data_IF_397167393876
#
_entry.id   IF_397167393876
#
_cell.length_a   1.000
_cell.length_b   1.000
_cell.length_c   1.000
_cell.angle_alpha   90.00
_cell.angle_beta   90.00
_cell.angle_gamma   90.00
#
_symmetry.space_group_name_H-M   'P 1'
#
loop_
_entity.id
_entity.type
_entity.pdbx_description
1 polymer ?
#
# COMPACT_ATOMS: atom_id res chain seq x y z
N UNK A 1 -7.68 30.55 -21.59
CA UNK A 1 -7.99 29.64 -20.48
C UNK A 1 -6.46 29.54 -19.84
N UNK A 2 -6.12 29.87 -18.93
CA UNK A 2 -4.67 30.01 -18.38
C UNK A 2 -4.15 28.84 -18.44
N UNK A 3 -2.67 28.40 -18.88
CA UNK A 3 -1.76 27.46 -19.12
C UNK A 3 -1.97 26.66 -17.98
N UNK A 4 -1.99 25.03 -17.71
CA UNK A 4 -2.30 24.67 -16.47
C UNK A 4 -0.77 23.76 -16.55
N UNK A 5 -0.34 23.28 -14.80
CA UNK A 5 0.96 22.41 -14.40
C UNK A 5 0.30 21.49 -14.16
N UNK A 6 0.03 20.49 -14.07
CA UNK A 6 -0.23 18.89 -13.89
C UNK A 6 0.93 18.08 -12.92
N UNK A 7 0.49 17.74 -11.71
CA UNK A 7 1.17 17.50 -10.39
C UNK A 7 0.42 16.15 -9.67
N UNK A 8 1.44 14.76 -10.15
CA UNK A 8 0.57 13.60 -9.57
C UNK A 8 1.28 13.39 -8.10
N UNK A 9 0.13 12.83 -7.17
CA UNK A 9 0.73 12.55 -5.97
C UNK A 9 -0.04 11.09 -5.41
N UNK A 10 0.91 9.83 -5.19
CA UNK A 10 0.06 9.05 -5.17
C UNK A 10 1.11 8.21 -4.02
N UNK A 11 0.70 7.14 -3.49
CA UNK A 11 2.06 6.34 -2.57
C UNK A 11 3.13 6.10 -2.84
N UNK A 12 3.23 5.59 -3.58
CA UNK A 12 4.25 4.58 -4.60
C UNK A 12 5.18 5.62 -5.72
N UNK A 13 5.01 7.17 -5.18
CA UNK A 13 5.87 8.77 -5.97
C UNK A 13 7.47 8.30 -4.92
N UNK A 14 8.38 7.85 -5.60
CA UNK A 14 10.09 8.13 -4.69
C UNK A 14 9.83 8.95 -3.94
N UNK A 15 9.87 8.35 -2.85
CA UNK A 15 10.50 9.75 -1.90
C UNK A 15 11.74 10.33 -1.71
N UNK A 16 12.62 9.65 -2.25
CA UNK A 16 14.21 9.93 -2.18
C UNK A 16 14.33 10.80 -3.63
N UNK A 17 13.98 12.55 -2.81
CA UNK A 17 14.99 13.35 -3.54
C UNK A 17 14.06 14.48 -2.49
N UNK A 18 13.73 14.87 -1.95
CA UNK A 18 13.20 15.95 -0.69
C UNK A 18 14.15 16.89 -0.83
N UNK A 19 15.43 17.12 -1.97
CA UNK A 19 16.44 18.55 -2.33
C UNK A 19 16.02 18.54 -3.75
N UNK A 20 15.77 17.64 -4.47
CA UNK A 20 16.29 17.71 -6.02
C UNK A 20 14.53 18.07 -6.69
N UNK A 21 15.09 19.67 -7.22
CA UNK A 21 13.81 20.24 -7.65
C UNK A 21 13.20 19.75 -8.92
N UNK A 22 13.36 18.52 -9.20
CA UNK A 22 12.79 17.63 -10.67
C UNK A 22 11.74 16.52 -10.16
N UNK A 23 11.41 16.17 -8.80
CA UNK A 23 10.54 15.26 -8.41
C UNK A 23 9.24 15.53 -8.62
N UNK A 24 8.01 14.65 -8.67
CA UNK A 24 6.92 15.30 -8.92
C UNK A 24 6.52 15.42 -8.00
N UNK A 25 6.70 14.54 -6.57
CA UNK A 25 6.42 15.10 -5.26
C UNK A 25 6.66 15.60 -4.79
N UNK A 26 7.64 17.12 -4.73
CA UNK A 26 8.52 18.01 -3.89
C UNK A 26 7.27 18.82 -4.67
N UNK A 27 7.55 18.97 -6.31
CA UNK A 27 6.66 19.70 -7.49
C UNK A 27 5.46 20.24 -7.32
N UNK A 28 4.98 19.71 -6.35
CA UNK A 28 3.49 19.45 -5.64
C UNK A 28 3.60 20.93 -4.49
N UNK A 29 4.37 21.02 -4.04
CA UNK A 29 4.14 22.04 -3.03
C UNK A 29 4.74 22.90 -3.49
N UNK A 30 5.46 23.34 -4.52
CA UNK A 30 5.90 24.72 -5.13
C UNK A 30 4.86 25.50 -5.56
N UNK A 31 4.73 26.98 -5.49
CA UNK A 31 4.32 27.97 -5.68
C UNK A 31 4.00 27.82 -7.47
N UNK A 32 2.38 27.92 -7.34
CA UNK A 32 2.62 28.23 -9.26
C UNK A 32 2.84 29.65 -10.02
N UNK A 33 3.67 28.79 -11.20
CA UNK A 33 3.93 29.96 -11.81
C UNK A 33 2.94 31.28 -12.22
N UNK A 34 3.56 32.20 -12.54
CA UNK A 34 2.52 33.59 -12.85
C UNK A 34 1.64 32.91 -14.25
N UNK A 35 0.23 33.33 -14.07
CA UNK A 35 -0.37 32.81 -15.29
C UNK A 35 -0.61 31.67 -15.53
N UNK A 36 -0.52 30.66 -14.65
CA UNK A 36 -0.63 29.24 -14.95
C UNK A 36 -1.67 28.53 -13.90
N UNK A 37 -2.06 27.69 -13.88
CA UNK A 37 -3.27 27.04 -12.67
C UNK A 37 -2.41 25.94 -12.55
N UNK A 38 -2.01 25.53 -11.30
CA UNK A 38 -1.64 24.21 -10.45
C UNK A 38 -3.19 23.06 -10.77
N UNK A 39 -2.72 22.40 -11.14
CA UNK A 39 -3.70 20.77 -10.95
C UNK A 39 -3.24 19.83 -10.61
N UNK A 40 -3.40 19.48 -9.13
CA UNK A 40 -3.04 18.41 -8.29
C UNK A 40 -4.23 17.13 -9.00
N UNK A 41 -3.03 16.04 -9.35
CA UNK A 41 -4.05 14.52 -9.56
C UNK A 41 -3.89 13.57 -8.16
N UNK A 42 -4.25 13.81 -7.66
CA UNK A 42 -4.14 13.25 -5.63
C UNK A 42 -5.24 11.67 -6.02
N UNK A 43 -4.22 11.11 -5.02
CA UNK A 43 -5.15 9.63 -4.10
C UNK A 43 -5.32 10.68 -2.72
N UNK A 44 -6.71 9.62 -1.97
CA UNK A 44 -6.63 9.60 -0.79
C UNK A 44 -5.19 10.43 0.09
N UNK A 45 -4.19 10.66 -0.27
CA UNK A 45 -3.37 10.81 0.23
C UNK A 45 -3.25 12.41 0.59
N UNK A 46 -4.03 13.34 0.05
CA UNK A 46 -4.52 14.50 -0.14
C UNK A 46 -5.54 14.85 1.36
N UNK A 47 -6.02 13.79 1.25
CA UNK A 47 -7.68 13.87 2.68
C UNK A 47 -7.10 14.14 4.00
N UNK A 48 -6.02 13.53 4.61
CA UNK A 48 -5.61 13.38 5.62
C UNK A 48 -4.19 14.24 5.80
N UNK A 49 -3.15 13.32 4.87
CA UNK A 49 -1.78 13.08 5.28
C UNK A 49 -1.08 14.42 5.04
N UNK A 50 -1.21 15.24 3.96
CA UNK A 50 -1.19 16.51 3.45
C UNK A 50 -1.14 17.70 3.31
N UNK A 51 -0.99 18.49 3.28
CA UNK A 51 -1.26 20.08 3.05
C UNK A 51 -0.70 20.58 2.06
N UNK A 52 -1.62 20.81 1.11
CA UNK A 52 -0.92 20.98 -0.28
C UNK A 52 -0.84 23.01 -0.57
N UNK A 53 -0.63 23.86 -0.14
CA UNK A 53 -0.60 25.30 -0.55
C UNK A 53 -1.54 26.03 -1.82
N UNK A 54 -2.38 26.74 -1.77
CA UNK A 54 -3.15 27.68 -2.70
C UNK A 54 -4.50 26.93 -3.60
N UNK A 55 -4.86 25.68 -3.03
CA UNK A 55 -6.00 24.52 -3.11
C UNK A 55 -7.17 25.62 -2.92
N UNK A 56 -7.58 25.89 -4.23
CA UNK A 56 -9.00 27.00 -4.00
C UNK A 56 -10.56 25.87 -4.60
N UNK A 57 -10.41 24.62 -5.14
CA UNK A 57 -10.77 23.88 -6.26
C UNK A 57 -10.58 22.09 -5.63
N UNK A 58 -11.76 21.91 -5.29
CA UNK A 58 -11.73 20.40 -5.17
C UNK A 58 -12.19 19.99 -6.21
N UNK A 59 -12.04 18.97 -7.28
CA UNK A 59 -13.15 17.64 -7.81
C UNK A 59 -13.04 16.39 -6.80
N UNK A 60 -13.94 16.16 -6.99
CA UNK A 60 -14.45 15.13 -6.00
C UNK A 60 -15.37 13.69 -6.78
N UNK A 61 -14.78 12.40 -7.19
CA UNK A 61 -15.16 11.24 -8.09
C UNK A 61 -15.89 10.64 -6.82
N UNK A 62 -16.08 10.51 -5.70
CA UNK A 62 -16.78 9.76 -5.07
C UNK A 62 -16.04 8.16 -4.57
N UNK A 63 -14.98 7.94 -5.05
CA UNK A 63 -14.61 7.00 -4.89
C UNK A 63 -12.88 7.10 -4.50
N UNK A 64 -12.81 5.46 -3.71
CA UNK A 64 -11.32 5.60 -3.42
C UNK A 64 -11.01 4.25 -3.70
N UNK A 65 -9.76 3.86 -3.57
CA UNK A 65 -9.12 2.47 -3.55
C UNK A 65 -8.73 2.10 -1.86
N UNK A 66 -9.52 0.70 -1.72
CA UNK A 66 -9.09 0.42 -0.27
C UNK A 66 -8.32 -1.24 -0.27
N UNK A 67 -7.46 -0.76 0.57
CA UNK A 67 -6.81 -2.23 0.62
C UNK A 67 -7.40 -3.38 1.77
N UNK A 68 -8.51 -4.48 0.92
CA UNK A 68 -9.48 -5.58 1.61
C UNK A 68 -9.04 -7.03 1.72
N UNK A 69 -8.91 -7.52 2.36
CA UNK A 69 -9.14 -9.08 2.35
C UNK A 69 -9.74 -9.69 2.17
N UNK A 70 -10.24 -10.36 1.20
CA UNK A 70 -11.17 -11.40 0.96
C UNK A 70 -11.11 -12.28 1.97
N UNK A 71 -12.44 -12.72 2.78
CA UNK A 71 -12.50 -13.45 3.69
C UNK A 71 -12.39 -14.72 3.55
N UNK A 72 -12.84 -15.57 2.24
CA UNK A 72 -12.68 -16.72 1.98
C UNK A 72 -11.12 -17.13 1.39
N UNK A 73 -10.51 -16.60 0.84
CA UNK A 73 -9.23 -17.00 -0.02
C UNK A 73 -7.93 -16.01 1.17
N UNK A 74 -8.01 -15.36 1.93
CA UNK A 74 -7.67 -14.61 2.83
C UNK A 74 -6.52 -13.69 1.48
N UNK A 75 -6.79 -13.44 0.70
CA UNK A 75 -5.61 -12.52 -0.36
C UNK A 75 -6.20 -11.52 0.02
N UNK A 76 -5.04 -10.41 -0.14
CA UNK A 76 -5.32 -9.07 0.13
C UNK A 76 -5.62 -8.60 -1.58
N UNK A 77 -6.24 -7.56 -1.78
CA UNK A 77 -6.59 -6.62 -2.88
C UNK A 77 -6.69 -5.28 -2.38
N UNK A 78 -6.25 -4.36 -3.70
CA UNK A 78 -7.30 -3.11 -3.79
C UNK A 78 -8.39 -3.34 -4.46
N UNK A 79 -9.44 -3.11 -3.82
CA UNK A 79 -10.71 -2.73 -4.49
C UNK A 79 -11.33 -1.21 -4.51
N UNK A 80 -11.69 -0.61 -5.78
CA UNK A 80 -12.12 0.57 -5.67
C UNK A 80 -13.80 0.39 -5.04
N UNK A 81 -13.44 1.45 -4.32
CA UNK A 81 -14.96 1.42 -3.60
C UNK A 81 -15.35 2.62 -3.47
N UNK A 82 -17.15 3.51 -3.23
CA UNK A 82 -16.91 4.39 -3.09
C UNK A 82 -16.05 5.09 -1.78
N UNK A 83 -16.45 6.17 -1.94
CA UNK A 83 -16.05 7.03 -0.60
C UNK A 83 -17.30 6.84 0.82
N UNK A 84 -16.56 7.21 1.68
CA UNK A 84 -17.68 7.78 3.16
C UNK A 84 -17.85 9.29 3.06
N UNK A 85 -18.86 9.51 3.78
CA UNK A 85 -19.53 11.00 3.74
C UNK A 85 -18.20 11.78 4.26
N UNK A 86 -18.09 11.03 5.67
CA UNK A 86 -16.86 12.00 6.36
C UNK A 86 -15.16 12.08 5.14
N UNK A 87 -15.42 11.32 4.75
CA UNK A 87 -14.31 11.17 3.57
C UNK A 87 -14.35 12.25 2.69
N UNK A 88 -15.67 12.66 2.31
CA UNK A 88 -16.13 13.51 1.17
C UNK A 88 -15.95 15.14 2.27
N UNK A 89 -16.81 14.97 3.48
CA UNK A 89 -15.95 16.16 4.19
C UNK A 89 -14.91 16.93 4.25
N UNK A 90 -14.05 15.63 4.61
CA UNK A 90 -12.57 15.87 4.47
C UNK A 90 -11.98 16.78 2.95
N UNK A 91 -12.38 15.99 2.28
CA UNK A 91 -12.02 16.26 0.67
C UNK A 91 -12.70 17.67 0.37
N UNK A 92 -13.93 17.94 0.80
CA UNK A 92 -13.99 19.33 0.93
C UNK A 92 -13.78 20.31 1.56
N UNK A 93 -13.24 20.24 2.61
CA UNK A 93 -12.52 20.97 3.72
C UNK A 93 -10.54 21.12 3.13
N UNK A 94 -10.61 20.63 2.19
CA UNK A 94 -9.32 20.88 1.40
C UNK A 94 -9.04 22.21 0.36
N UNK A 95 -10.57 22.41 0.17
CA UNK A 95 -10.74 23.85 -0.95
C UNK A 95 -10.79 25.32 -0.09
N UNK A 96 -10.88 24.87 1.30
CA UNK A 96 -11.32 26.45 2.23
C UNK A 96 -9.98 26.27 3.80
N UNK A 97 -9.06 26.16 3.01
CA UNK A 97 -8.20 25.82 3.94
C UNK A 97 -7.02 27.22 4.10
N UNK A 98 -7.13 28.22 2.93
CA UNK A 98 -6.53 29.34 3.15
C UNK A 98 -7.03 30.27 2.83
N UNK A 99 -8.32 30.55 2.23
CA UNK A 99 -9.25 31.48 1.69
C UNK A 99 -10.50 30.27 1.23
N UNK A 100 -11.78 31.15 0.98
CA UNK A 100 -12.96 30.37 0.30
C UNK A 100 -12.93 30.02 -1.02
N UNK A 101 -13.24 28.70 -1.17
CA UNK A 101 -13.19 27.72 -2.01
C UNK A 101 -14.48 26.97 -2.94
N UNK A 102 -14.23 26.10 -3.74
CA UNK A 102 -15.40 25.46 -4.28
C UNK A 102 -15.28 23.82 -4.47
N UNK A 103 -16.11 23.30 -4.28
CA UNK A 103 -16.21 21.75 -4.60
C UNK A 103 -16.78 21.24 -5.13
N UNK A 104 -16.55 20.95 -6.50
CA UNK A 104 -17.01 19.86 -7.26
C UNK A 104 -17.22 18.78 -7.27
N UNK A 105 -18.25 18.15 -6.91
CA UNK A 105 -19.18 16.51 -6.45
C UNK A 105 -18.99 15.98 -7.59
N UNK A 106 -18.42 15.09 -8.45
CA UNK A 106 -19.25 14.62 -9.45
C UNK A 106 -19.86 13.19 -9.38
N UNK A 107 -20.88 13.19 -8.14
CA UNK A 107 -21.69 12.75 -7.95
C UNK A 107 -22.89 13.54 -7.25
N UNK A 108 -24.09 12.93 -7.55
CA UNK A 108 -25.59 13.62 -7.13
C UNK A 108 -25.61 13.65 -5.63
N UNK A 109 -26.65 14.79 -4.76
CA UNK A 109 -27.22 14.62 -3.86
C UNK A 109 -27.25 13.16 -3.07
N UNK A 110 -28.46 12.41 -3.55
CA UNK A 110 -28.90 11.21 -3.78
C UNK A 110 -28.02 9.96 -3.10
N UNK A 111 -26.40 10.50 -4.10
CA UNK A 111 -25.63 9.51 -3.98
C UNK A 111 -25.02 9.54 -2.62
N UNK A 112 -24.76 11.00 -2.59
CA UNK A 112 -23.94 11.26 -1.08
C UNK A 112 -24.49 10.89 0.03
N UNK A 113 -26.06 10.67 -0.15
CA UNK A 113 -26.24 10.11 1.59
C UNK A 113 -26.81 8.87 1.67
N UNK A 114 -26.20 7.90 0.39
CA UNK A 114 -26.08 6.30 0.18
C UNK A 114 -25.20 5.68 0.53
N UNK A 115 -23.52 7.06 0.86
CA UNK A 115 -22.73 6.18 1.22
C UNK A 115 -22.23 6.08 2.80
N UNK A 116 -21.11 5.37 3.18
CA UNK A 116 -21.49 5.08 4.26
C UNK A 116 -20.35 5.90 5.06
N UNK A 117 -21.05 6.39 6.37
CA UNK A 117 -21.40 7.55 7.41
C UNK A 117 -19.78 7.89 7.36
N UNK A 118 -18.62 6.68 7.82
CA UNK A 118 -17.24 6.10 8.07
C UNK A 118 -17.18 5.43 7.01
N UNK A 119 -15.50 5.04 6.87
CA UNK A 119 -14.62 4.62 6.21
C UNK A 119 -14.46 3.41 7.06
N UNK A 120 -14.38 1.83 7.05
CA UNK A 120 -14.27 0.79 8.12
C UNK A 120 -13.43 0.85 8.33
N UNK A 121 -12.80 0.27 9.83
CA UNK A 121 -11.60 0.80 10.30
C UNK A 121 -10.44 -0.28 9.76
N UNK A 122 -9.01 -0.15 9.45
CA UNK A 122 -8.23 -1.19 8.74
C UNK A 122 -8.09 -2.36 9.76
N UNK A 123 -8.07 -2.68 11.40
CA UNK A 123 -8.67 -3.86 11.25
C UNK A 123 -9.68 -4.73 10.99
N UNK A 124 -11.15 -4.62 10.64
CA UNK A 124 -12.13 -5.24 10.19
C UNK A 124 -11.57 -5.79 8.88
N UNK A 125 -10.69 -4.93 8.05
CA UNK A 125 -10.31 -5.56 6.35
C UNK A 125 -9.24 -6.14 5.76
N UNK A 126 -8.20 -5.92 6.99
CA UNK A 126 -6.77 -6.72 6.59
C UNK A 126 -6.84 -8.19 6.90
N UNK A 127 -5.68 -8.77 6.29
CA UNK A 127 -4.48 -9.99 7.02
C UNK A 127 -4.56 -9.52 8.56
N UNK A 128 -4.54 -10.89 9.12
CA UNK A 128 -4.21 -10.39 10.80
C UNK A 128 -3.12 -11.41 11.42
N UNK A 129 -2.31 -11.90 10.10
CA UNK A 129 -1.15 -12.71 10.59
C UNK A 129 -0.24 -11.76 11.33
N UNK A 130 0.39 -10.60 10.18
CA UNK A 130 1.16 -9.47 10.56
C UNK A 130 0.98 -8.93 12.24
N UNK A 131 -0.38 -8.66 12.30
CA UNK A 131 -0.70 -7.68 13.38
C UNK A 131 -0.63 -9.00 14.75
N UNK A 132 -0.98 -10.05 14.33
CA UNK A 132 -1.07 -11.45 15.39
C UNK A 132 0.07 -11.61 15.74
N UNK A 133 1.08 -12.07 15.02
CA UNK A 133 2.72 -12.10 15.49
C UNK A 133 3.31 -10.97 16.38
N UNK A 134 2.90 -9.62 15.63
CA UNK A 134 3.24 -8.25 16.32
C UNK A 134 2.47 -8.44 17.82
N UNK A 135 1.18 -8.68 18.41
CA UNK A 135 0.92 -8.45 19.23
C UNK A 135 1.09 -9.82 20.21
N UNK A 136 1.72 -10.74 19.52
CA UNK A 136 2.45 -11.65 20.55
C UNK A 136 3.78 -11.86 20.84
N UNK A 137 4.40 -10.89 20.10
CA UNK A 137 5.72 -10.74 20.50
C UNK A 137 5.67 -9.40 21.53
N UNK A 138 4.95 -8.51 21.08
CA UNK A 138 4.52 -7.51 22.54
C UNK A 138 4.36 -8.51 24.06
N UNK A 139 4.32 -9.45 23.80
CA UNK A 139 3.86 -10.01 24.98
C UNK A 139 2.23 -10.18 25.62
N UNK A 140 1.32 -10.34 24.41
CA UNK A 140 0.29 -10.25 24.49
C UNK A 140 -0.55 -11.98 23.91
N UNK A 141 -1.00 -12.01 25.35
CA UNK A 141 -1.25 -13.81 25.60
C UNK A 141 -2.45 -14.36 24.51
N UNK A 142 -3.96 -13.50 25.20
CA UNK A 142 -5.30 -13.78 24.44
C UNK A 142 -5.29 -12.51 23.70
N UNK A 143 -5.48 -12.87 22.51
CA UNK A 143 -5.38 -11.76 21.24
C UNK A 143 -7.07 -11.70 21.15
N UNK A 144 -7.69 -12.56 21.29
CA UNK A 144 -9.29 -12.71 21.26
C UNK A 144 -9.99 -11.79 22.17
N UNK A 145 -9.51 -11.81 23.32
CA UNK A 145 -10.15 -10.72 24.37
C UNK A 145 -9.26 -9.55 24.67
N UNK A 146 -8.06 -9.05 23.78
CA UNK A 146 -7.47 -8.15 23.88
C UNK A 146 -8.15 -6.52 23.61
N UNK A 147 -8.59 -5.58 23.96
CA UNK A 147 -9.18 -4.43 24.25
C UNK A 147 -8.84 -3.79 23.06
N UNK A 148 -9.01 -4.53 21.52
CA UNK A 148 -9.12 -3.46 20.71
C UNK A 148 -10.42 -2.77 20.19
N UNK A 149 -10.52 -1.23 20.16
CA UNK A 149 -11.25 -0.20 19.36
C UNK A 149 -12.41 -0.44 18.41
N UNK A 150 -11.94 -1.63 17.81
CA UNK A 150 -12.39 -1.83 16.42
C UNK A 150 -11.81 -4.06 16.70
N UNK A 151 -13.18 -4.24 16.87
CA UNK A 151 -12.86 -5.89 16.79
C UNK A 151 -12.80 -6.45 15.83
N UNK A 152 -11.64 -7.15 15.14
CA UNK A 152 -11.19 -7.54 13.81
C UNK A 152 -12.73 -9.00 14.03
N UNK A 153 -12.93 -9.57 12.86
CA UNK A 153 -13.75 -10.65 12.74
C UNK A 153 -12.93 -11.56 13.12
N UNK A 154 -14.20 -12.77 14.05
CA UNK A 154 -13.28 -13.74 14.70
C UNK A 154 -12.75 -14.93 13.69
N UNK A 155 -13.08 -15.44 12.23
CA UNK A 155 -12.22 -15.65 11.33
C UNK A 155 -11.34 -15.56 10.84
N UNK A 156 -11.01 -13.82 11.17
CA UNK A 156 -9.77 -13.47 10.56
C UNK A 156 -8.40 -13.92 11.69
N UNK A 157 -8.70 -13.61 13.07
CA UNK A 157 -8.23 -13.90 14.12
C UNK A 157 -7.44 -15.42 13.69
N UNK A 158 -8.71 -16.11 13.94
CA UNK A 158 -8.61 -17.70 13.93
C UNK A 158 -7.65 -18.30 12.47
N UNK A 159 -7.66 -17.76 11.49
CA UNK A 159 -6.69 -17.93 10.03
C UNK A 159 -5.77 -17.58 10.41
N UNK A 160 -5.25 -16.25 11.31
CA UNK A 160 -3.84 -15.87 11.47
C UNK A 160 -3.27 -16.71 12.51
N UNK A 161 -4.20 -17.16 13.52
CA UNK A 161 -3.14 -18.25 14.53
C UNK A 161 -2.62 -19.30 13.71
N UNK A 162 -3.96 -19.81 12.93
CA UNK A 162 -3.66 -21.48 12.21
C UNK A 162 -2.86 -21.45 10.97
N UNK A 163 -2.25 -19.97 10.13
CA UNK A 163 -1.38 -20.16 9.57
C UNK A 163 0.07 -19.95 10.06
N UNK A 164 0.19 -18.58 11.34
CA UNK A 164 1.01 -18.70 12.29
C UNK A 164 1.79 -19.96 13.20
N UNK A 165 0.65 -21.12 13.06
CA UNK A 165 1.01 -22.45 13.85
C UNK A 165 1.18 -23.00 12.65
N UNK A 166 0.94 -23.00 11.41
CA UNK A 166 1.56 -24.17 10.20
C UNK A 166 2.49 -23.94 9.73
N UNK A 167 3.90 -22.39 9.52
CA UNK A 167 4.84 -22.44 9.62
C UNK A 167 5.94 -22.52 11.13
N UNK A 168 5.10 -23.00 12.10
CA UNK A 168 6.02 -22.81 13.42
C UNK A 168 6.52 -21.85 14.19
N UNK A 169 5.54 -20.41 13.62
CA UNK A 169 5.58 -19.43 14.44
C UNK A 169 5.03 -19.12 15.99
N UNK A 170 3.99 -20.50 16.18
CA UNK A 170 3.32 -20.69 17.23
C UNK A 170 3.18 -21.91 17.71
N UNK A 171 3.72 -22.38 18.96
CA UNK A 171 3.37 -23.95 19.00
C UNK A 171 1.60 -24.00 19.46
N UNK A 172 1.12 -25.13 19.64
CA UNK A 172 0.11 -25.61 19.60
C UNK A 172 -1.07 -24.81 20.77
N UNK A 173 -0.57 -24.05 21.85
CA UNK A 173 -1.16 -23.67 23.03
C UNK A 173 -0.83 -21.75 22.69
N UNK A 174 -0.83 -21.54 21.20
CA UNK A 174 -0.80 -20.31 20.99
C UNK A 174 0.22 -19.15 21.48
N UNK A 175 1.31 -20.21 22.07
CA UNK A 175 2.49 -19.39 22.52
C UNK A 175 3.66 -18.95 21.30
N UNK A 176 4.37 -17.71 21.65
CA UNK A 176 5.21 -17.42 20.41
C UNK A 176 6.75 -17.95 20.49
N UNK A 177 7.18 -19.47 19.30
CA UNK A 177 8.41 -19.83 19.49
C UNK A 177 9.36 -19.20 19.25
N UNK A 178 10.49 -19.50 19.53
CA UNK A 178 12.05 -19.24 18.92
C UNK A 178 11.78 -18.43 17.23
N UNK A 179 11.47 -19.71 16.55
CA UNK A 179 10.87 -19.17 15.14
C UNK A 179 10.20 -18.38 15.04
N UNK A 180 9.37 -17.83 15.63
CA UNK A 180 8.26 -16.78 15.87
C UNK A 180 8.47 -15.27 16.07
N UNK A 181 9.48 -15.40 17.42
CA UNK A 181 10.36 -14.53 17.72
C UNK A 181 11.45 -13.91 16.63
N UNK A 182 12.11 -15.12 15.74
CA UNK A 182 13.12 -14.10 14.72
C UNK A 182 12.01 -13.93 13.87
N UNK A 183 10.58 -14.39 13.15
CA UNK A 183 10.16 -13.78 12.20
C UNK A 183 9.08 -12.75 12.05
N UNK A 184 9.31 -12.13 13.97
CA UNK A 184 8.58 -10.96 14.00
C UNK A 184 9.51 -9.86 13.68
N UNK A 185 10.73 -10.39 14.24
CA UNK A 185 11.88 -9.05 13.90
C UNK A 185 11.93 -8.84 12.63
N UNK A 186 11.67 -9.66 11.64
CA UNK A 186 12.05 -9.09 10.38
C UNK A 186 10.61 -8.23 9.76
N UNK A 187 10.92 -6.67 8.83
CA UNK A 187 9.63 -5.88 8.69
C UNK A 187 9.65 -6.22 7.11
N UNK A 188 8.80 -7.42 7.30
CA UNK A 188 7.71 -7.80 6.17
C UNK A 188 6.85 -8.86 6.83
N UNK A 189 5.89 -9.52 5.97
CA UNK A 189 4.78 -10.07 6.01
C UNK A 189 5.44 -11.58 6.34
N UNK A 190 4.81 -12.70 7.49
CA UNK A 190 5.43 -13.73 8.41
C UNK A 190 5.82 -14.87 7.07
N UNK A 191 5.42 -14.95 6.46
CA UNK A 191 5.17 -16.02 5.05
C UNK A 191 6.94 -16.09 4.12
N UNK A 192 7.07 -14.61 4.14
CA UNK A 192 8.20 -13.98 3.43
C UNK A 192 9.50 -14.04 4.72
N UNK A 193 8.78 -13.68 5.95
CA UNK A 193 9.85 -13.91 6.87
C UNK A 193 10.61 -15.48 7.18
N UNK A 194 9.19 -16.13 7.11
CA UNK A 194 9.53 -17.37 6.80
C UNK A 194 10.20 -18.23 5.58
N UNK A 195 10.26 -18.19 4.48
CA UNK A 195 10.54 -18.54 3.18
C UNK A 195 12.20 -17.80 3.63
N UNK A 196 12.84 -16.46 3.94
CA UNK A 196 14.01 -16.05 4.30
C UNK A 196 14.78 -17.15 5.53
N UNK A 197 14.12 -17.55 6.27
CA UNK A 197 14.75 -18.11 7.46
C UNK A 197 14.87 -19.21 7.02
N UNK A 198 13.87 -20.12 6.17
CA UNK A 198 14.67 -21.52 5.65
C UNK A 198 15.03 -21.32 4.73
N UNK A 199 15.53 -20.21 3.86
CA UNK A 199 16.47 -20.30 2.48
C UNK A 199 18.05 -20.37 3.36
N UNK A 200 17.89 -20.63 4.06
CA UNK A 200 19.23 -20.16 4.87
C UNK A 200 19.54 -21.73 4.99
N UNK A 201 18.77 -22.64 5.34
CA UNK A 201 19.11 -24.49 5.09
C UNK A 201 19.23 -24.66 3.97
N UNK A 202 19.10 -23.88 3.00
CA UNK A 202 18.89 -24.54 1.50
C UNK A 202 19.44 -23.94 0.11
N UNK A 203 20.18 -23.24 1.55
CA UNK A 203 21.85 -22.55 0.83
C UNK A 203 21.71 -21.53 -0.43
N UNK A 204 20.14 -20.83 -0.06
CA UNK A 204 19.64 -19.61 -1.60
C UNK A 204 19.38 -18.47 -1.08
N UNK A 205 19.53 -18.50 0.30
CA UNK A 205 19.59 -16.59 0.81
C UNK A 205 19.30 -15.47 -0.02
N UNK A 206 20.51 -15.91 -0.29
CA UNK A 206 20.50 -13.98 -1.31
C UNK A 206 19.46 -14.00 -2.37
N UNK A 207 19.20 -15.22 -3.51
CA UNK A 207 18.22 -15.65 -3.98
C UNK A 207 16.89 -15.09 -3.57
N UNK A 208 16.63 -15.62 -2.28
CA UNK A 208 14.92 -15.67 -1.88
C UNK A 208 15.11 -14.23 -1.49
N UNK A 209 16.26 -13.56 -0.69
CA UNK A 209 15.99 -11.99 -0.32
C UNK A 209 16.08 -11.17 -2.07
N UNK A 210 16.89 -11.44 -2.62
CA UNK A 210 16.20 -10.56 -4.01
C UNK A 210 14.90 -10.46 -4.34
N UNK A 211 14.27 -11.71 -4.52
CA UNK A 211 12.79 -11.87 -5.02
C UNK A 211 11.67 -11.37 -3.61
N UNK A 212 12.26 -11.53 -2.50
CA UNK A 212 11.21 -10.92 -1.52
C UNK A 212 11.45 -9.20 -1.78
N UNK A 213 12.71 -9.00 -1.98
CA UNK A 213 12.69 -7.16 -2.08
C UNK A 213 11.88 -7.24 -3.11
N UNK A 214 11.99 -7.68 -4.18
CA UNK A 214 11.07 -7.09 -5.52
C UNK A 214 9.66 -7.49 -5.35
N UNK A 215 9.23 -8.36 -4.57
CA UNK A 215 7.88 -8.38 -4.42
C UNK A 215 7.04 -7.86 -3.21
N UNK A 216 7.72 -7.28 -2.19
CA UNK A 216 7.63 -6.16 -1.59
C UNK A 216 7.44 -4.48 -1.84
N UNK A 217 8.01 -4.39 -3.37
CA UNK A 217 7.52 -3.06 -3.88
C UNK A 217 6.45 -2.87 -3.83
N UNK A 218 6.34 -1.93 -3.72
CA UNK A 218 4.78 -1.42 -4.28
C UNK A 218 4.63 -0.76 -6.03
N UNK A 219 5.55 -0.81 -6.37
CA UNK A 219 5.21 -0.43 -7.71
C UNK A 219 5.63 -1.67 -8.42
N UNK A 220 4.88 -1.94 -9.75
CA UNK A 220 5.14 -3.40 -10.64
C UNK A 220 6.33 -2.87 -11.24
N UNK A 221 7.69 -3.56 -11.17
CA UNK A 221 8.60 -3.70 -12.01
C UNK A 221 8.50 -3.77 -13.28
N UNK A 222 7.51 -4.28 -13.60
CA UNK A 222 7.07 -4.50 -15.29
C UNK A 222 5.52 -3.94 -15.27
N UNK A 223 5.56 -2.88 -16.22
CA UNK A 223 4.54 -2.26 -16.21
C UNK A 223 3.22 -3.16 -16.85
N UNK A 224 2.14 -2.96 -17.09
CA UNK A 224 1.06 -4.05 -17.36
C UNK A 224 0.26 -3.58 -18.43
N UNK A 225 0.52 -1.80 -18.55
CA UNK A 225 -0.30 -0.91 -19.31
C UNK A 225 -0.71 -1.46 -20.92
N UNK A 226 -1.94 -1.85 -21.29
CA UNK A 226 -2.65 -2.21 -22.47
C UNK A 226 -2.28 -2.07 -24.02
N UNK A 227 -0.96 -1.04 -23.53
CA UNK A 227 0.05 -0.97 -24.73
C UNK A 227 0.84 -1.95 -24.76
N UNK A 228 0.88 -2.75 -26.44
CA UNK A 228 1.24 -4.13 -26.41
C UNK A 228 2.69 -4.24 -26.53
N UNK A 229 3.53 -2.59 -26.54
CA UNK A 229 5.07 -2.65 -25.98
C UNK A 229 5.68 -3.09 -24.16
N UNK A 230 4.60 -3.14 -23.49
CA UNK A 230 4.84 -3.23 -22.60
C UNK A 230 5.42 -4.53 -21.88
N UNK A 231 4.42 -5.65 -22.25
CA UNK A 231 4.46 -7.23 -22.37
C UNK A 231 5.66 -7.58 -22.65
N UNK A 232 6.51 -6.95 -23.68
CA UNK A 232 7.48 -7.20 -24.82
C UNK A 232 8.81 -6.91 -23.80
N UNK A 233 8.80 -5.85 -22.68
CA UNK A 233 9.48 -5.48 -21.60
C UNK A 233 10.20 -6.75 -20.78
N UNK A 234 9.40 -7.28 -20.79
CA UNK A 234 9.20 -8.87 -19.86
C UNK A 234 10.05 -9.97 -20.58
N UNK A 235 9.70 -9.70 -21.13
CA UNK A 235 9.74 -11.14 -22.31
C UNK A 235 11.43 -11.73 -22.34
N UNK A 236 12.55 -10.40 -22.07
CA UNK A 236 14.25 -11.08 -21.61
C UNK A 236 14.31 -11.74 -20.52
N UNK A 237 13.39 -11.42 -19.44
CA UNK A 237 13.58 -11.62 -18.00
C UNK A 237 12.68 -13.34 -17.60
N UNK A 238 11.80 -13.56 -18.71
CA UNK A 238 10.88 -14.42 -18.33
C UNK A 238 12.13 -16.22 -18.01
N UNK A 239 11.32 -16.65 -16.85
CA UNK A 239 11.96 -17.96 -16.62
C UNK A 239 10.88 -18.89 -16.99
N UNK A 240 11.59 -20.15 -17.69
CA UNK A 240 10.13 -21.03 -18.18
C UNK A 240 9.70 -21.63 -16.76
N UNK A 241 10.70 -21.83 -15.46
CA UNK A 241 9.95 -22.25 -13.96
C UNK A 241 9.29 -21.40 -13.65
N UNK A 242 8.92 -20.33 -13.51
CA UNK A 242 8.07 -19.57 -13.38
C UNK A 242 8.40 -17.70 -12.83
N UNK A 243 7.35 -16.72 -12.51
CA UNK A 243 7.60 -15.65 -12.37
C UNK A 243 8.34 -15.09 -11.46
N UNK A 244 8.46 -15.81 -9.88
CA UNK A 244 9.59 -15.33 -9.01
C UNK A 244 11.17 -15.47 -9.90
N UNK A 245 11.20 -16.56 -10.47
CA UNK A 245 12.75 -16.57 -10.81
C UNK A 245 12.88 -15.41 -12.07
N UNK A 246 11.51 -15.27 -13.05
CA UNK A 246 11.50 -14.34 -13.47
C UNK A 246 11.94 -12.68 -13.20
N UNK A 247 11.49 -12.23 -12.01
CA UNK A 247 11.52 -11.71 -11.07
C UNK A 247 13.33 -11.49 -10.55
N UNK A 248 13.64 -12.52 -10.35
CA UNK A 248 14.95 -13.08 -9.72
C UNK A 248 15.83 -12.57 -11.53
N UNK A 249 15.68 -12.76 -12.18
CA UNK A 249 16.46 -12.45 -13.76
C UNK A 249 16.50 -11.27 -13.75
N UNK A 250 15.28 -10.55 -13.63
CA UNK A 250 15.15 -9.08 -14.39
C UNK A 250 16.65 -8.34 -13.16
N UNK A 251 15.98 -8.71 -11.80
CA UNK A 251 17.25 -8.13 -10.93
C UNK A 251 18.29 -7.75 -10.90
N UNK A 252 18.69 -9.44 -10.94
CA UNK A 252 20.26 -9.75 -11.31
C UNK A 252 20.70 -8.75 -12.89
N UNK A 253 19.65 -8.76 -13.53
CA UNK A 253 20.26 -7.94 -14.92
C UNK A 253 20.52 -6.59 -14.57
N UNK A 254 19.37 -6.06 -14.10
CA UNK A 254 19.85 -4.30 -13.58
C UNK A 254 20.57 -4.50 -12.67
N UNK A 255 21.01 -5.08 -11.27
CA UNK A 255 22.31 -5.24 -10.32
C UNK A 255 23.35 -5.00 -11.95
N UNK A 256 23.76 -6.00 -12.95
CA UNK A 256 24.89 -5.89 -13.48
C UNK A 256 25.13 -4.17 -14.28
N UNK A 257 23.79 -3.83 -14.82
CA UNK A 257 24.02 -2.00 -15.30
C UNK A 257 24.09 -1.25 -14.41
N UNK A 258 25.26 -0.91 -14.42
CA UNK A 258 26.06 -0.50 -13.50
C UNK A 258 25.01 1.12 -13.62
N UNK A 259 25.12 1.72 -12.12
CA UNK A 259 24.25 2.84 -12.26
C UNK A 259 25.70 4.21 -13.49
N UNK A 260 24.66 4.78 -14.45
CA UNK A 260 25.64 5.78 -15.00
C UNK A 260 25.91 6.74 -13.73
N UNK A 261 26.85 7.35 -14.11
CA UNK A 261 28.01 8.20 -13.27
C UNK A 261 27.07 9.60 -13.19
#
# INVERSE_FOLDING_TARGET
VPNMVIRPIYAALPFEQQAVQTTPRALVFEATPPGYRKVVLATNIAETSITIPGIRFVVDTGIMKLKMCHPQTGIEMLRTVETSQASAIQRAGRAGREAPGEVFRLYVESDYHKMPVQTPAEILRLEMASVYINLKALGISKIASFPLVDRPPREAIEKAAHFLCRIGALDTRDALTDLGRKLAAMPVHPSYAYCLHVSLEFECAAEILSIVAMLSADAPIFTTSRKRGSAQQAKPYQHQDGDHLSLLSAFRNWRKQKKPK
#
